data_IF_842168806967
#
_entry.id   IF_842168806967
#
_cell.length_a   1.000
_cell.length_b   1.000
_cell.length_c   1.000
_cell.angle_alpha   90.00
_cell.angle_beta   90.00
_cell.angle_gamma   90.00
#
_symmetry.space_group_name_H-M   'P 1'
#
loop_
_entity.id
_entity.type
_entity.pdbx_description
1 polymer ?
#
# COMPACT_ATOMS: atom_id res chain seq x y z
N UNK A 1 44.82 20.57 -16.02
CA UNK A 1 45.33 20.76 -14.89
C UNK A 1 45.64 22.04 -14.54
N UNK A 2 44.66 22.99 -14.18
CA UNK A 2 45.05 24.35 -13.91
C UNK A 2 44.52 24.38 -12.00
N UNK A 3 45.55 24.96 -11.50
CA UNK A 3 45.30 24.95 -9.86
C UNK A 3 44.10 26.21 -9.33
N UNK A 4 43.27 26.10 -8.34
CA UNK A 4 43.49 26.60 -7.32
C UNK A 4 43.45 28.46 -7.64
N UNK A 5 42.47 29.36 -7.08
CA UNK A 5 42.89 30.44 -7.10
C UNK A 5 41.65 30.59 -5.92
N UNK A 6 41.51 31.11 -4.66
CA UNK A 6 41.11 31.66 -3.54
C UNK A 6 40.72 32.98 -3.88
N UNK A 7 39.19 33.50 -3.42
CA UNK A 7 39.46 34.82 -2.93
C UNK A 7 38.36 34.72 -1.78
N UNK A 8 38.45 34.78 -0.51
CA UNK A 8 37.88 35.33 0.54
C UNK A 8 37.26 37.25 0.48
N UNK A 9 36.64 36.98 1.23
CA UNK A 9 35.83 38.21 2.24
C UNK A 9 35.03 40.09 1.38
N UNK A 10 34.03 39.73 1.94
CA UNK A 10 33.74 40.93 2.81
C UNK A 10 32.32 41.04 3.55
N UNK A 11 32.82 40.83 4.86
CA UNK A 11 31.34 41.46 5.60
C UNK A 11 30.98 42.62 5.89
N UNK A 12 29.83 42.39 6.94
CA UNK A 12 28.63 43.53 7.59
C UNK A 12 28.29 44.43 6.67
N UNK A 13 27.23 45.01 7.46
CA UNK A 13 26.75 46.18 8.15
C UNK A 13 25.35 46.00 8.89
N UNK A 14 26.09 46.07 10.10
CA UNK A 14 24.16 46.14 11.20
C UNK A 14 24.52 47.73 11.35
N UNK A 15 23.01 48.11 11.43
CA UNK A 15 22.31 49.05 12.07
C UNK A 15 21.23 49.26 12.72
N UNK A 16 21.13 49.28 13.92
CA UNK A 16 19.99 49.00 14.56
C UNK A 16 18.66 50.14 14.52
N UNK A 17 17.68 49.95 14.70
CA UNK A 17 17.14 51.24 15.00
C UNK A 17 15.57 50.73 15.81
N UNK A 18 16.07 50.75 17.10
CA UNK A 18 14.71 50.76 18.59
C UNK A 18 14.10 52.02 18.65
N UNK A 19 13.01 52.30 18.40
CA UNK A 19 12.37 53.31 19.54
C UNK A 19 10.94 52.55 19.74
N UNK A 20 11.42 52.33 21.19
CA UNK A 20 9.91 52.45 21.91
C UNK A 20 9.17 53.86 22.40
N UNK A 21 8.35 53.98 22.42
CA UNK A 21 7.69 54.79 23.41
C UNK A 21 6.53 54.21 23.96
N UNK A 22 6.52 54.07 25.48
CA UNK A 22 5.46 53.30 26.49
C UNK A 22 4.74 54.11 26.81
N UNK A 23 3.05 53.32 26.92
CA UNK A 23 1.45 54.09 26.55
C UNK A 23 0.74 53.24 27.27
N UNK A 24 0.82 52.56 28.61
CA UNK A 24 0.14 52.19 29.75
C UNK A 24 -1.58 51.38 28.62
N UNK A 25 -1.52 49.84 29.13
CA UNK A 25 -3.25 49.93 29.64
C UNK A 25 -4.55 48.31 29.08
N UNK A 26 -4.24 47.40 29.80
CA UNK A 26 -5.24 46.43 30.18
C UNK A 26 -4.72 45.42 28.70
N UNK A 27 -4.56 44.33 29.42
CA UNK A 27 -4.93 42.78 29.25
C UNK A 27 -6.23 42.37 28.64
N UNK A 28 -6.12 41.68 27.83
CA UNK A 28 -7.32 40.68 26.44
C UNK A 28 -6.33 39.58 26.50
N UNK A 29 -6.74 38.44 27.02
CA UNK A 29 -6.39 37.35 26.99
C UNK A 29 -6.00 36.72 25.59
N UNK A 30 -4.91 36.40 25.21
CA UNK A 30 -4.52 34.87 23.96
C UNK A 30 -6.17 34.44 23.98
N UNK A 31 -6.51 33.58 22.67
CA UNK A 31 -7.26 32.67 21.87
C UNK A 31 -7.03 32.76 20.49
N UNK A 32 -6.76 31.95 20.02
CA UNK A 32 -7.34 31.92 18.21
C UNK A 32 -6.40 32.48 17.38
N UNK A 33 -5.08 31.67 17.14
CA UNK A 33 -4.13 31.60 16.31
C UNK A 33 -3.62 30.15 15.84
N UNK A 34 -4.76 29.16 15.75
CA UNK A 34 -4.47 27.61 15.51
C UNK A 34 -4.90 27.37 14.47
N UNK A 35 -6.16 27.83 13.76
CA UNK A 35 -7.10 26.86 12.87
C UNK A 35 -6.70 27.05 11.19
N UNK A 36 -6.26 27.47 11.21
CA UNK A 36 -5.61 27.69 9.69
C UNK A 36 -4.94 26.65 9.20
N UNK A 37 -3.57 26.11 9.68
CA UNK A 37 -3.01 24.79 9.78
C UNK A 37 -3.68 23.53 9.48
N UNK A 38 -4.44 23.40 10.50
CA UNK A 38 -5.29 21.79 11.18
C UNK A 38 -6.38 21.63 10.14
N UNK A 39 -6.85 22.88 9.31
CA UNK A 39 -8.33 22.89 8.39
C UNK A 39 -7.42 22.24 6.92
N UNK A 40 -6.09 22.44 7.14
CA UNK A 40 -5.98 22.62 5.21
C UNK A 40 -5.26 21.26 5.17
N UNK A 41 -4.55 20.70 6.18
CA UNK A 41 -3.59 19.12 6.77
C UNK A 41 -5.42 17.97 6.27
N UNK A 42 -6.53 18.52 6.78
CA UNK A 42 -7.15 17.32 7.39
C UNK A 42 -8.32 17.07 5.78
N UNK A 43 -8.10 18.36 5.36
CA UNK A 43 -8.75 18.37 4.11
C UNK A 43 -7.76 17.72 2.97
N UNK A 44 -6.56 17.73 2.85
CA UNK A 44 -5.42 16.83 2.01
C UNK A 44 -6.13 15.45 2.49
N UNK A 45 -5.98 14.99 3.86
CA UNK A 45 -6.12 13.75 4.38
C UNK A 45 -7.16 13.10 3.59
N UNK A 46 -8.37 14.26 3.63
CA UNK A 46 -9.54 13.30 3.58
C UNK A 46 -10.05 13.10 2.19
N UNK A 47 -9.33 14.19 1.15
CA UNK A 47 -9.09 14.06 -0.29
C UNK A 47 -8.62 12.94 -0.74
N UNK A 48 -7.07 12.56 -0.47
CA UNK A 48 -6.48 11.45 -0.82
C UNK A 48 -6.86 10.18 -0.19
N UNK A 49 -7.84 9.86 1.04
CA UNK A 49 -8.77 9.08 1.09
C UNK A 49 -9.32 8.48 0.03
N UNK A 50 -10.52 9.51 -0.04
CA UNK A 50 -11.80 9.14 -1.38
C UNK A 50 -10.90 8.79 -2.72
N UNK A 51 -9.82 9.37 -2.94
CA UNK A 51 -8.82 8.98 -4.31
C UNK A 51 -8.41 7.57 -4.19
N UNK A 52 -7.84 7.44 -2.79
CA UNK A 52 -7.79 5.59 -2.57
C UNK A 52 -8.74 5.06 -2.69
N UNK A 53 -10.22 4.96 -2.08
CA UNK A 53 -11.15 4.56 -2.23
C UNK A 53 -12.02 4.17 -3.73
N UNK A 54 -11.64 5.19 -4.44
CA UNK A 54 -11.88 5.14 -5.93
C UNK A 54 -11.05 4.06 -6.47
N UNK A 55 -10.05 4.31 -6.36
CA UNK A 55 -8.67 3.17 -7.05
C UNK A 55 -9.05 2.13 -6.71
N UNK A 56 -9.28 1.71 -5.84
CA UNK A 56 -9.64 0.44 -4.74
C UNK A 56 -11.02 0.00 -5.31
N UNK A 57 -11.95 0.29 -5.54
CA UNK A 57 -13.12 0.37 -6.01
C UNK A 57 -13.01 -0.29 -7.85
N UNK A 58 -11.67 0.53 -8.74
CA UNK A 58 -11.23 0.50 -10.07
C UNK A 58 -10.76 -1.20 -10.06
N UNK A 59 -9.63 -1.36 -8.41
CA UNK A 59 -9.21 -2.08 -8.64
C UNK A 59 -9.56 -3.49 -8.82
N UNK A 60 -11.02 -3.50 -7.68
CA UNK A 60 -11.94 -4.06 -7.38
C UNK A 60 -12.72 -4.77 -9.13
N UNK A 61 -12.97 -4.14 -9.16
CA UNK A 61 -13.89 -4.50 -10.76
C UNK A 61 -12.38 -5.22 -11.83
N UNK A 62 -11.27 -4.80 -11.95
CA UNK A 62 -10.05 -5.42 -12.79
C UNK A 62 -10.46 -7.17 -12.21
N UNK A 63 -10.09 -7.02 -11.17
CA UNK A 63 -9.61 -8.02 -10.02
C UNK A 63 -10.98 -9.00 -10.59
N UNK A 64 -12.38 -8.83 -10.32
CA UNK A 64 -13.70 -9.60 -10.51
C UNK A 64 -14.14 -9.78 -11.95
N UNK A 65 -13.54 -9.10 -12.55
CA UNK A 65 -13.23 -9.19 -14.40
C UNK A 65 -12.26 -10.16 -14.75
N UNK A 66 -11.22 -10.15 -14.07
CA UNK A 66 -9.71 -11.02 -13.99
C UNK A 66 -9.30 -10.04 -15.85
N UNK A 67 -9.29 -8.64 -15.57
CA UNK A 67 -8.87 -8.19 -16.66
C UNK A 67 -7.31 -7.65 -16.54
N UNK A 68 -6.71 -8.06 -17.24
CA UNK A 68 -5.05 -7.98 -17.11
C UNK A 68 -5.08 -6.63 -17.67
N UNK A 69 -5.21 -6.32 -18.47
CA UNK A 69 -5.54 -4.42 -19.02
C UNK A 69 -6.07 -3.40 -18.07
N UNK A 70 -6.20 -4.01 -17.15
CA UNK A 70 -7.01 -2.99 -15.62
C UNK A 70 -5.85 -3.12 -14.69
N UNK A 71 -5.64 -4.43 -14.93
CA UNK A 71 -4.51 -4.80 -13.48
C UNK A 71 -3.28 -4.84 -13.28
N UNK A 72 -2.85 -4.39 -14.74
CA UNK A 72 -1.42 -4.43 -15.45
C UNK A 72 -1.25 -2.84 -15.03
N UNK A 73 -2.15 -1.95 -14.83
CA UNK A 73 -1.73 -0.64 -15.29
C UNK A 73 -1.54 -0.09 -13.71
N UNK A 74 -1.54 -0.93 -12.73
CA UNK A 74 -0.94 -0.63 -10.84
C UNK A 74 0.33 -1.13 -11.14
N UNK A 75 0.82 -1.96 -12.11
CA UNK A 75 2.27 -1.97 -11.82
C UNK A 75 3.11 -1.25 -12.50
N UNK A 76 4.65 -0.37 -12.19
CA UNK A 76 5.18 0.48 -12.72
C UNK A 76 6.60 -0.46 -13.21
N UNK A 77 6.24 -1.36 -14.80
CA UNK A 77 7.18 -1.90 -15.30
C UNK A 77 8.77 -1.69 -15.89
N UNK A 78 9.43 -2.42 -15.42
CA UNK A 78 9.41 -3.49 -15.72
C UNK A 78 9.66 -4.14 -14.41
N UNK A 79 8.97 -4.66 -13.42
CA UNK A 79 8.93 -5.64 -11.88
C UNK A 79 10.16 -6.21 -11.63
N UNK A 80 10.54 -5.61 -10.75
CA UNK A 80 11.76 -6.68 -10.16
C UNK A 80 11.52 -7.75 -9.17
N UNK A 81 12.68 -8.55 -9.27
CA UNK A 81 12.28 -9.56 -8.34
C UNK A 81 12.45 -9.06 -6.68
N UNK A 82 12.94 -7.86 -6.34
CA UNK A 82 13.06 -7.28 -4.98
C UNK A 82 11.94 -6.55 -4.95
N UNK A 83 10.84 -6.35 -5.62
CA UNK A 83 9.56 -5.74 -5.51
C UNK A 83 8.54 -7.05 -5.50
N UNK A 84 8.25 -7.93 -6.67
CA UNK A 84 7.75 -8.85 -7.06
C UNK A 84 8.31 -10.63 -7.35
N UNK A 85 8.53 -11.29 -6.41
CA UNK A 85 9.25 -12.45 -6.91
C UNK A 85 8.31 -13.40 -7.27
N UNK A 86 8.17 -13.17 -8.63
CA UNK A 86 7.79 -13.84 -9.59
C UNK A 86 8.62 -15.06 -10.39
N UNK A 87 8.62 -16.58 -10.54
CA UNK A 87 9.40 -17.35 -10.53
C UNK A 87 8.72 -18.53 -10.50
N UNK A 88 9.04 -19.68 -11.42
CA UNK A 88 8.61 -21.22 -11.38
C UNK A 88 7.14 -21.06 -11.98
N UNK A 89 6.80 -19.97 -12.69
CA UNK A 89 5.32 -19.90 -13.42
C UNK A 89 5.04 -20.98 -14.42
N UNK A 90 6.14 -20.95 -15.56
CA UNK A 90 6.07 -21.78 -16.89
C UNK A 90 7.63 -21.78 -17.24
N UNK A 91 8.24 -22.67 -18.25
CA UNK A 91 9.82 -22.91 -17.92
C UNK A 91 10.21 -21.22 -19.52
N UNK A 92 9.23 -21.04 -20.33
CA UNK A 92 8.83 -19.94 -21.17
C UNK A 92 9.70 -18.46 -20.37
N UNK A 93 8.31 -18.52 -19.86
CA UNK A 93 8.56 -17.35 -18.82
C UNK A 93 9.67 -17.50 -17.99
N UNK A 94 9.94 -18.29 -17.20
CA UNK A 94 11.14 -18.41 -16.19
C UNK A 94 13.01 -18.10 -17.51
N UNK A 95 12.91 -18.75 -18.87
CA UNK A 95 13.80 -18.32 -19.51
C UNK A 95 13.91 -17.23 -20.15
N UNK A 96 12.57 -16.30 -20.37
CA UNK A 96 12.56 -14.71 -20.55
C UNK A 96 13.13 -13.88 -19.66
N UNK A 97 12.21 -14.89 -18.27
CA UNK A 97 12.88 -13.62 -17.00
C UNK A 97 14.34 -13.60 -16.96
N UNK A 98 14.48 -14.52 -16.87
CA UNK A 98 16.03 -14.74 -16.47
C UNK A 98 16.83 -14.14 -17.31
N UNK A 99 17.07 -14.10 -18.78
CA UNK A 99 17.32 -14.01 -19.84
C UNK A 99 16.87 -12.34 -19.50
N UNK A 100 16.11 -11.59 -19.08
CA UNK A 100 16.11 -9.82 -18.57
C UNK A 100 16.61 -9.62 -17.98
N UNK A 101 17.56 -10.21 -16.69
CA UNK A 101 18.07 -10.57 -15.29
C UNK A 101 17.10 -10.24 -14.36
N UNK A 102 16.10 -11.14 -14.04
CA UNK A 102 15.45 -11.29 -13.14
C UNK A 102 14.32 -9.69 -13.26
N UNK A 103 14.09 -10.08 -14.42
CA UNK A 103 12.88 -8.50 -14.55
C UNK A 103 11.79 -8.87 -15.51
N UNK A 104 10.72 -8.64 -15.09
CA UNK A 104 9.60 -9.12 -15.44
C UNK A 104 8.74 -8.02 -16.26
N UNK A 105 8.89 -7.78 -18.15
CA UNK A 105 8.35 -6.62 -18.64
C UNK A 105 6.73 -6.88 -18.97
N UNK A 106 5.74 -5.49 -19.15
CA UNK A 106 4.98 -5.58 -19.09
C UNK A 106 4.46 -6.51 -20.33
N UNK A 107 4.80 -6.97 -21.54
CA UNK A 107 4.70 -7.78 -22.43
C UNK A 107 4.55 -9.16 -22.09
N UNK A 108 5.77 -9.67 -21.15
CA UNK A 108 5.76 -11.01 -20.02
C UNK A 108 4.67 -11.48 -19.77
N UNK A 109 4.28 -9.88 -18.29
CA UNK A 109 3.05 -10.38 -17.06
C UNK A 109 2.23 -10.93 -18.39
N UNK A 110 1.59 -9.45 -18.94
CA UNK A 110 0.60 -9.68 -19.94
C UNK A 110 0.56 -11.17 -20.40
N UNK A 111 1.15 -11.63 -21.34
CA UNK A 111 1.36 -12.40 -22.21
C UNK A 111 1.00 -13.73 -21.41
N UNK A 112 1.56 -13.93 -19.63
CA UNK A 112 1.28 -15.63 -18.87
C UNK A 112 0.68 -14.90 -17.69
N UNK A 113 -0.01 -14.05 -18.25
CA UNK A 113 -1.37 -13.09 -17.10
C UNK A 113 -2.12 -14.80 -16.34
N UNK A 114 -2.16 -15.50 -17.14
CA UNK A 114 -3.41 -16.41 -16.48
C UNK A 114 -2.32 -17.44 -15.68
N UNK A 115 -1.03 -17.80 -15.96
CA UNK A 115 -0.63 -18.53 -15.14
C UNK A 115 0.00 -18.23 -14.01
N UNK A 116 0.38 -16.52 -14.21
CA UNK A 116 0.57 -15.58 -13.06
C UNK A 116 -0.86 -15.76 -11.87
N UNK A 117 -1.65 -15.62 -12.50
CA UNK A 117 -2.88 -15.52 -11.60
C UNK A 117 -2.85 -16.60 -11.03
N UNK A 118 -2.61 -18.06 -11.42
CA UNK A 118 -3.20 -19.26 -10.72
C UNK A 118 -2.75 -19.43 -9.76
N UNK A 119 -1.01 -19.68 -10.72
CA UNK A 119 0.17 -20.27 -9.72
C UNK A 119 0.08 -19.24 -8.64
N UNK A 120 -0.07 -17.43 -8.77
CA UNK A 120 0.65 -17.20 -6.93
C UNK A 120 -1.01 -16.85 -6.48
N UNK A 121 -1.92 -17.91 -6.75
CA UNK A 121 -3.21 -17.31 -6.35
C UNK A 121 -4.16 -15.96 -6.06
N UNK A 122 -3.60 -15.12 -6.70
CA UNK A 122 -4.03 -14.06 -7.10
C UNK A 122 -5.31 -13.64 -7.17
N UNK A 123 -6.50 -14.90 -7.10
CA UNK A 123 -7.77 -15.29 -6.91
C UNK A 123 -8.15 -14.60 -5.36
N UNK A 124 -7.00 -14.22 -4.74
CA UNK A 124 -7.39 -14.37 -2.93
C UNK A 124 -7.84 -12.76 -3.18
N UNK A 125 -7.14 -11.35 -4.07
CA UNK A 125 -8.21 -10.61 -3.83
C UNK A 125 -9.08 -9.88 -4.29
N UNK A 126 -9.70 -10.97 -5.11
CA UNK A 126 -10.67 -10.76 -5.67
C UNK A 126 -11.70 -11.40 -4.46
N UNK A 127 -11.78 -12.45 -3.84
CA UNK A 127 -12.44 -13.05 -2.75
C UNK A 127 -12.06 -11.93 -1.44
N UNK A 128 -10.58 -10.57 -1.12
CA UNK A 128 -10.67 -9.81 -0.27
C UNK A 128 -11.77 -8.59 -0.57
N UNK A 129 -11.69 -8.45 -1.93
CA UNK A 129 -12.94 -7.23 -2.45
C UNK A 129 -14.48 -7.91 -1.98
N UNK A 130 -14.91 -9.26 -1.95
CA UNK A 130 -16.08 -9.71 -2.14
C UNK A 130 -16.02 -9.55 -0.12
N UNK A 131 -15.62 -9.66 1.01
CA UNK A 131 -15.43 -9.49 1.93
C UNK A 131 -15.55 -8.59 2.90
N UNK A 132 -15.14 -7.65 2.27
CA UNK A 132 -14.44 -6.03 2.60
C UNK A 132 -15.53 -5.21 2.24
N UNK A 133 -16.30 -4.32 2.57
CA UNK A 133 -16.95 -2.75 2.17
C UNK A 133 -15.90 -2.16 2.18
N UNK A 134 -15.24 -1.18 0.64
CA UNK A 134 -14.17 -0.82 0.39
C UNK A 134 -14.91 1.02 0.70
N UNK A 135 -16.25 1.06 0.96
CA UNK A 135 -16.61 2.59 1.27
C UNK A 135 -16.56 2.76 2.68
N UNK A 136 -16.51 1.77 3.82
CA UNK A 136 -15.87 2.07 5.08
C UNK A 136 -14.80 2.33 5.47
N UNK A 137 -13.94 2.78 4.41
CA UNK A 137 -12.87 3.13 4.42
C UNK A 137 -12.89 4.41 5.09
N UNK A 138 -13.77 5.47 4.32
CA UNK A 138 -14.42 6.38 4.55
C UNK A 138 -14.21 7.14 6.22
N UNK A 139 -14.34 6.27 7.41
CA UNK A 139 -14.10 6.25 8.50
C UNK A 139 -13.23 5.55 8.83
N UNK A 140 -13.02 4.67 8.21
CA UNK A 140 -12.37 3.27 9.50
C UNK A 140 -10.57 3.61 8.28
N UNK A 141 -9.38 3.15 9.17
CA UNK A 141 -8.45 3.09 8.47
C UNK A 141 -8.30 1.22 8.15
N UNK A 142 -8.66 0.32 8.78
CA UNK A 142 -8.57 -0.55 8.56
C UNK A 142 -9.99 -1.33 8.44
N UNK A 143 -9.93 -2.27 7.09
CA UNK A 143 -11.09 -3.26 6.89
C UNK A 143 -10.65 -4.28 6.97
N UNK A 144 -11.47 -6.02 7.76
CA UNK A 144 -11.30 -7.22 8.43
C UNK A 144 -12.26 -7.81 8.36
N UNK A 145 -11.86 -9.34 7.48
CA UNK A 145 -13.29 -9.86 7.62
C UNK A 145 -12.11 -11.84 7.50
N UNK A 146 -13.20 -12.15 8.66
CA UNK A 146 -12.14 -13.55 8.92
C UNK A 146 -13.77 -14.48 8.21
N UNK A 147 -13.43 -15.81 7.24
CA UNK A 147 -14.46 -16.70 7.01
C UNK A 147 -13.89 -18.05 7.50
N UNK A 148 -14.65 -18.49 8.68
CA UNK A 148 -14.86 -19.52 10.08
C UNK A 148 -16.26 -20.17 8.82
N UNK A 149 -15.20 -21.79 8.25
CA UNK A 149 -16.25 -22.86 8.29
C UNK A 149 -16.65 -23.52 9.14
N UNK A 150 -17.61 -23.89 9.64
CA UNK A 150 -18.02 -25.18 10.68
C UNK A 150 -16.94 -26.73 9.97
N UNK A 151 -16.64 -27.23 11.40
CA UNK A 151 -15.69 -28.85 11.00
C UNK A 151 -14.47 -28.50 10.40
N UNK A 152 -14.22 -27.02 9.81
CA UNK A 152 -13.17 -27.33 9.30
C UNK A 152 -11.70 -26.26 9.98
N UNK A 153 -10.49 -27.14 9.94
CA UNK A 153 -9.41 -26.74 11.03
C UNK A 153 -9.11 -25.15 10.24
N UNK A 154 -9.50 -24.82 8.83
CA UNK A 154 -8.61 -23.64 8.41
C UNK A 154 -9.76 -22.37 8.71
N UNK A 155 -9.50 -20.97 8.19
CA UNK A 155 -10.27 -20.28 8.18
C UNK A 155 -9.39 -19.01 7.10
N UNK A 156 -10.18 -18.64 6.19
CA UNK A 156 -9.66 -17.55 5.57
C UNK A 156 -9.67 -15.97 6.33
N UNK A 157 -9.06 -15.44 6.22
CA UNK A 157 -8.80 -13.64 6.39
C UNK A 157 -8.48 -13.18 5.40
N UNK A 158 -9.19 -11.57 5.45
CA UNK A 158 -8.72 -10.52 4.34
C UNK A 158 -8.71 -9.26 5.43
N UNK A 159 -7.74 -8.49 4.28
CA UNK A 159 -7.16 -7.23 5.59
C UNK A 159 -7.38 -6.09 4.49
N UNK A 160 -7.81 -5.22 4.50
CA UNK A 160 -7.23 -3.38 3.84
C UNK A 160 -6.58 -2.38 4.92
N UNK A 161 -5.55 -2.30 4.85
CA UNK A 161 -4.76 -1.32 5.34
C UNK A 161 -4.91 0.15 4.71
N UNK A 162 -5.13 1.37 5.49
CA UNK A 162 -4.43 2.13 4.62
C UNK A 162 -4.29 3.35 6.23
N UNK A 163 -2.94 3.70 5.44
CA UNK A 163 -1.62 4.44 6.25
C UNK A 163 -1.30 5.61 5.57
N UNK A 164 -1.57 6.43 5.86
CA UNK A 164 -1.36 8.12 4.73
C UNK A 164 -1.89 8.08 3.37
N UNK A 165 -0.63 7.51 2.86
CA UNK A 165 -0.83 7.56 1.54
C UNK A 165 -0.53 6.22 0.52
N UNK A 166 -0.42 5.41 1.89
CA UNK A 166 0.13 3.89 1.72
C UNK A 166 -1.28 2.92 1.35
N UNK A 167 -1.47 1.99 0.34
CA UNK A 167 -2.86 1.06 0.84
C UNK A 167 -1.93 -0.28 0.72
N UNK A 168 -2.28 -1.74 1.94
CA UNK A 168 -2.14 -3.03 2.32
C UNK A 168 -3.54 -3.34 2.23
N UNK A 169 -3.17 -4.60 1.05
CA UNK A 169 -4.14 -5.49 0.70
C UNK A 169 -3.72 -6.97 0.84
N UNK A 170 -4.24 -7.65 1.61
CA UNK A 170 -3.78 -8.58 2.49
C UNK A 170 -4.76 -9.91 2.70
N UNK A 171 -4.54 -11.16 2.15
CA UNK A 171 -5.33 -12.08 2.44
C UNK A 171 -4.47 -13.39 2.65
N UNK A 172 -4.68 -14.49 3.42
CA UNK A 172 -4.38 -15.69 3.81
C UNK A 172 -5.15 -16.65 4.74
N UNK A 173 -4.29 -17.63 5.11
CA UNK A 173 -5.19 -18.64 5.83
C UNK A 173 -4.42 -18.68 7.33
N UNK A 174 -5.06 -19.72 8.27
CA UNK A 174 -4.48 -19.95 9.29
C UNK A 174 -5.33 -20.87 9.81
N UNK A 175 -4.82 -21.20 11.06
CA UNK A 175 -5.71 -22.47 11.73
C UNK A 175 -6.76 -22.06 12.40
N UNK A 176 -8.00 -23.28 12.44
CA UNK A 176 -9.05 -22.35 13.29
C UNK A 176 -8.95 -22.80 14.95
N UNK A 177 -9.30 -21.65 15.70
CA UNK A 177 -8.87 -22.02 17.03
C UNK A 177 -9.65 -23.00 17.30
N UNK A 178 -11.46 -22.92 16.98
CA UNK A 178 -12.25 -23.82 17.85
C UNK A 178 -12.03 -25.58 17.87
N UNK A 179 -11.77 -25.36 16.01
CA UNK A 179 -11.57 -27.00 15.35
C UNK A 179 -9.83 -27.30 16.33
N UNK A 180 -9.40 -26.41 16.70
CA UNK A 180 -8.01 -27.24 17.87
C UNK A 180 -8.44 -27.55 18.68
N UNK A 181 -9.21 -26.46 19.36
CA UNK A 181 -9.71 -26.98 20.74
C UNK A 181 -10.71 -27.88 20.92
N UNK A 182 -11.15 -28.66 19.68
CA UNK A 182 -12.06 -29.40 19.44
C UNK A 182 -11.37 -31.04 19.41
N UNK A 183 -10.02 -30.73 18.48
CA UNK A 183 -8.97 -31.85 18.44
C UNK A 183 -7.64 -31.52 18.78
N UNK A 184 -7.53 -31.96 19.70
CA UNK A 184 -6.12 -31.45 20.15
C UNK A 184 -4.93 -32.31 19.75
N UNK A 185 -5.07 -33.46 19.01
CA UNK A 185 -4.32 -34.43 18.49
C UNK A 185 -3.77 -33.40 16.92
N UNK A 186 -4.18 -32.48 16.41
CA UNK A 186 -4.46 -31.60 14.97
C UNK A 186 -4.30 -30.77 15.24
N UNK A 187 -2.55 -30.15 16.19
CA UNK A 187 -1.77 -29.03 16.61
C UNK A 187 -1.92 -27.90 15.18
N UNK A 188 -1.54 -27.82 14.17
CA UNK A 188 -1.33 -27.44 13.12
C UNK A 188 -2.11 -27.98 11.69
N UNK A 189 -3.41 -27.55 11.88
CA UNK A 189 -4.37 -28.43 11.07
C UNK A 189 -3.99 -27.49 9.26
N UNK A 190 -3.71 -26.57 9.59
CA UNK A 190 -3.38 -25.62 8.18
C UNK A 190 -2.63 -24.63 8.59
N UNK A 191 -1.32 -25.17 7.75
CA UNK A 191 -0.24 -23.77 7.21
C UNK A 191 -0.18 -22.73 7.16
N UNK A 192 -0.01 -21.59 8.01
CA UNK A 192 -0.67 -20.30 8.13
C UNK A 192 0.13 -19.73 6.95
N UNK A 193 -0.80 -18.94 6.35
CA UNK A 193 0.22 -18.58 5.14
C UNK A 193 -0.75 -17.08 4.74
N UNK A 194 0.25 -16.01 4.28
CA UNK A 194 -0.37 -14.33 4.05
C UNK A 194 0.41 -14.29 2.64
N UNK A 195 -0.33 -13.42 2.13
CA UNK A 195 -0.08 -12.97 0.82
C UNK A 195 -0.46 -11.06 1.02
N UNK A 196 0.64 -10.27 0.44
CA UNK A 196 0.54 -9.04 1.18
C UNK A 196 0.72 -7.94 -0.41
N UNK A 197 -0.31 -7.80 -0.83
CA UNK A 197 0.48 -6.08 -1.88
C UNK A 197 0.55 -5.11 -1.16
N UNK A 198 1.58 -4.23 -1.39
CA UNK A 198 1.71 -2.82 -0.73
C UNK A 198 1.28 -1.62 -2.15
N UNK A 199 0.65 -0.81 -1.63
CA UNK A 199 0.55 0.37 -3.52
C UNK A 199 0.60 1.75 -2.64
N UNK A 200 0.98 2.20 -3.54
CA UNK A 200 1.30 4.01 -3.19
C UNK A 200 0.13 4.58 -3.66
N UNK A 201 -0.76 5.88 -3.18
CA UNK A 201 -1.31 7.17 -4.30
C UNK A 201 -0.22 7.78 -4.60
N UNK A 202 0.02 7.89 -5.44
CA UNK A 202 0.91 8.50 -6.60
C UNK A 202 0.14 9.66 -7.87
N UNK A 203 -0.24 11.31 -7.48
CA UNK A 203 -1.02 11.55 -7.97
C UNK A 203 -2.18 11.15 -7.79
N UNK A 204 -2.66 10.57 -8.57
CA UNK A 204 -4.60 9.88 -8.60
C UNK A 204 -4.67 8.61 -8.78
N UNK A 205 -3.49 7.97 -8.31
CA UNK A 205 -3.49 6.59 -8.70
C UNK A 205 -2.72 5.74 -7.75
N UNK A 206 -3.07 4.34 -7.48
CA UNK A 206 -2.26 3.43 -6.52
C UNK A 206 -0.92 2.93 -7.70
N UNK A 207 0.19 2.86 -7.13
CA UNK A 207 0.98 2.51 -7.83
C UNK A 207 1.37 0.78 -6.91
N UNK A 208 1.63 0.22 -7.15
CA UNK A 208 2.34 -0.94 -6.76
C UNK A 208 3.78 -0.92 -6.30
N UNK A 209 4.07 -1.15 -4.78
CA UNK A 209 5.32 -0.81 -4.46
C UNK A 209 6.07 -2.02 -4.12
N UNK A 210 5.49 -3.20 -3.63
CA UNK A 210 6.02 -4.69 -3.24
C UNK A 210 4.95 -5.34 -3.19
N UNK A 211 5.21 -7.06 -2.99
CA UNK A 211 5.03 -8.02 -2.57
C UNK A 211 5.65 -8.21 -0.71
N UNK A 212 4.94 -8.80 -0.28
CA UNK A 212 5.27 -9.43 1.20
C UNK A 212 4.61 -10.92 0.97
N UNK A 213 4.98 -12.10 1.23
CA UNK A 213 4.87 -13.18 1.42
C UNK A 213 5.16 -14.46 2.94
N UNK A 214 4.48 -14.59 3.50
CA UNK A 214 4.79 -15.32 5.11
C UNK A 214 4.07 -16.18 4.96
N UNK A 215 4.49 -17.43 5.78
CA UNK A 215 4.50 -19.08 5.84
C UNK A 215 5.05 -19.80 5.67
#
# INVERSE_FOLDING_TARGET
MNKFAYFILLLLMVSAGCNRESGSGKNSSDATKGKGLQTQNDNSIAAKRILIIVELKRMQQAFTAKDVNQIEKYFDFPLADSTMSMFDVNEEFDQVRKANGGKISRDLFIKNFNDIYDYFQMGGFNDLFKAVNVAELKDKAKLESESHVEDEGCYSFYIILVDGDTVSLQYGTNSDPKYREAHPDQEEVCGESAQQWTFKLEGSRLRFVKEVTAG
#
